data_IF_328592843567
#
_entry.id   IF_328592843567
#
_cell.length_a   1.000
_cell.length_b   1.000
_cell.length_c   1.000
_cell.angle_alpha   90.00
_cell.angle_beta   90.00
_cell.angle_gamma   90.00
#
_symmetry.space_group_name_H-M   'P 1'
#
loop_
_entity.id
_entity.type
_entity.pdbx_description
1 polymer ?
#
# COMPACT_ATOMS: atom_id res chain seq x y z
N UNK A 1 -21.96 -10.34 4.78
CA UNK A 1 -20.92 -10.30 5.54
C UNK A 1 -20.57 -8.68 4.96
N UNK A 2 -20.54 -7.55 6.44
CA UNK A 2 -20.01 -6.43 6.09
C UNK A 2 -18.57 -6.04 5.42
N UNK A 3 -18.68 -5.23 4.41
CA UNK A 3 -17.15 -4.88 3.90
C UNK A 3 -16.86 -3.71 5.54
N UNK A 4 -15.22 -4.64 6.41
CA UNK A 4 -15.16 -3.28 6.72
C UNK A 4 -14.63 -2.18 6.85
N UNK A 5 -14.86 -0.92 7.33
CA UNK A 5 -14.44 0.39 6.62
C UNK A 5 -13.26 0.68 5.97
N UNK A 6 -13.26 1.32 5.09
CA UNK A 6 -11.52 2.01 5.05
C UNK A 6 -11.08 2.13 5.86
N UNK A 7 -9.87 2.48 6.55
CA UNK A 7 -9.06 2.41 7.77
C UNK A 7 -8.45 3.79 6.83
N UNK A 8 -8.46 5.51 7.70
CA UNK A 8 -8.18 6.68 7.34
C UNK A 8 -6.52 6.37 7.74
N UNK A 9 -5.26 7.28 7.04
CA UNK A 9 -4.20 6.61 7.40
C UNK A 9 -3.63 7.58 8.75
N UNK A 10 -3.05 7.18 9.69
CA UNK A 10 -2.58 7.59 10.54
C UNK A 10 -0.95 8.83 10.60
N UNK A 11 -0.43 8.60 9.48
CA UNK A 11 0.32 9.23 9.02
C UNK A 11 0.40 10.44 7.35
N UNK A 12 -0.04 11.15 7.57
CA UNK A 12 -0.35 11.96 6.16
C UNK A 12 0.66 12.74 5.97
N UNK A 13 1.96 13.42 6.92
CA UNK A 13 3.09 13.75 6.94
C UNK A 13 4.18 12.99 6.09
N UNK A 14 3.93 11.59 5.86
CA UNK A 14 5.20 10.46 5.49
C UNK A 14 4.00 9.45 4.79
N UNK A 15 5.02 8.47 3.91
CA UNK A 15 4.29 7.64 3.38
C UNK A 15 3.86 7.83 2.01
N UNK A 16 2.50 7.03 1.42
CA UNK A 16 1.94 7.44 0.31
C UNK A 16 0.89 8.79 0.69
N UNK A 17 0.92 8.77 1.67
CA UNK A 17 -0.77 10.17 1.62
C UNK A 17 0.47 10.94 1.37
N UNK A 18 1.48 11.34 2.49
CA UNK A 18 2.46 12.96 2.10
C UNK A 18 2.81 12.96 0.31
N UNK A 19 3.19 11.79 -0.07
CA UNK A 19 3.85 11.80 -1.20
C UNK A 19 2.73 12.01 -2.29
N UNK A 20 1.51 11.60 -2.38
CA UNK A 20 0.60 11.53 -2.99
C UNK A 20 -0.17 13.26 -2.85
N UNK A 21 0.16 13.79 -1.61
CA UNK A 21 -0.28 14.89 -1.36
C UNK A 21 0.57 16.10 -1.83
N UNK A 22 1.82 16.09 -2.43
CA UNK A 22 2.92 16.39 -2.76
C UNK A 22 2.91 16.45 -4.53
N UNK A 23 1.71 15.71 -4.96
CA UNK A 23 2.10 15.27 -6.42
C UNK A 23 0.94 16.64 -6.91
N UNK A 24 1.17 17.32 -8.23
CA UNK A 24 0.46 18.26 -8.82
C UNK A 24 0.06 17.43 -9.78
N UNK A 25 0.15 16.31 -10.29
CA UNK A 25 -0.50 15.77 -11.17
C UNK A 25 -2.33 14.73 -11.12
N UNK A 26 -2.27 14.82 -9.42
CA UNK A 26 -3.15 14.10 -8.97
C UNK A 26 -4.41 14.60 -9.44
N UNK A 27 -5.55 13.96 -9.45
CA UNK A 27 -6.79 14.14 -10.25
C UNK A 27 -7.90 14.61 -9.05
N UNK A 28 -7.47 14.24 -8.18
CA UNK A 28 -8.28 14.14 -6.94
C UNK A 28 -8.21 14.25 -5.38
N UNK A 29 -8.69 14.80 -4.66
CA UNK A 29 -8.18 15.33 -3.30
C UNK A 29 -7.10 13.97 -2.56
N UNK A 30 -5.71 14.09 -1.46
CA UNK A 30 -5.29 13.01 -0.95
C UNK A 30 -6.61 12.11 -0.35
N UNK A 31 -6.97 12.44 0.54
CA UNK A 31 -8.09 11.48 1.09
C UNK A 31 -9.05 10.54 -0.13
N UNK A 32 -8.73 10.87 -1.20
CA UNK A 32 -9.85 10.19 -1.94
C UNK A 32 -8.33 9.48 -2.87
N UNK A 33 -7.65 9.87 -2.94
CA UNK A 33 -6.32 9.20 -3.71
C UNK A 33 -6.09 7.35 -2.72
N UNK A 34 -6.03 8.50 -1.11
CA UNK A 34 -5.66 7.28 0.11
C UNK A 34 -7.15 5.94 -0.23
N UNK A 35 -8.36 5.91 -0.35
CA UNK A 35 -9.15 5.55 0.04
C UNK A 35 -9.57 4.58 -1.42
N UNK A 36 -8.72 5.12 -2.74
CA UNK A 36 -8.98 4.50 -3.75
C UNK A 36 -7.43 3.45 -3.91
N UNK A 37 -6.24 3.83 -3.49
CA UNK A 37 -5.33 2.74 -2.96
C UNK A 37 -5.95 1.77 -2.08
N UNK A 38 -6.33 2.12 -0.85
CA UNK A 38 -6.89 1.12 -0.36
C UNK A 38 -7.24 0.24 -0.66
N UNK A 39 -8.47 0.40 -1.60
CA UNK A 39 -9.56 -0.65 -2.39
C UNK A 39 -8.86 -1.43 -3.47
N UNK A 40 -7.67 -0.82 -3.71
CA UNK A 40 -7.46 -1.42 -5.45
C UNK A 40 -6.23 -2.12 -4.63
N UNK A 41 -5.66 -2.05 -3.97
CA UNK A 41 -4.68 -2.96 -3.24
C UNK A 41 -5.60 -4.29 -2.36
N UNK A 42 -6.57 -3.63 -1.63
CA UNK A 42 -7.16 -4.92 -1.08
C UNK A 42 -8.30 -5.74 -2.03
N UNK A 43 -8.51 -5.29 -3.08
CA UNK A 43 -8.87 -6.00 -4.25
C UNK A 43 -7.63 -7.06 -4.89
N UNK A 44 -6.87 -6.52 -5.19
CA UNK A 44 -5.30 -7.00 -5.67
C UNK A 44 -4.96 -8.03 -4.67
N UNK A 45 -5.22 -8.03 -3.80
CA UNK A 45 -4.30 -9.19 -3.05
C UNK A 45 -5.59 -10.32 -1.86
N UNK A 46 -6.67 -9.98 -2.43
CA UNK A 46 -8.12 -10.38 -2.19
C UNK A 46 -8.19 -10.65 -0.45
N UNK A 47 -8.02 -9.29 0.16
CA UNK A 47 -7.48 -9.09 1.50
C UNK A 47 -9.53 -8.92 1.82
N UNK A 48 -9.85 -9.82 3.42
CA UNK A 48 -11.07 -10.03 3.58
C UNK A 48 -11.49 -9.75 4.91
N UNK A 49 -10.31 -9.75 5.79
CA UNK A 49 -10.23 -9.42 7.38
C UNK A 49 -9.76 -8.16 7.61
N UNK A 50 -10.05 -7.93 8.81
CA UNK A 50 -9.41 -6.61 9.31
C UNK A 50 -8.27 -6.49 9.65
N UNK A 51 -7.61 -7.52 10.33
CA UNK A 51 -5.98 -7.30 10.42
C UNK A 51 -5.06 -7.07 8.91
N UNK A 52 -5.82 -7.72 7.80
CA UNK A 52 -5.27 -7.44 6.56
C UNK A 52 -5.58 -5.69 6.23
N UNK A 53 -7.00 -5.30 6.38
CA UNK A 53 -6.96 -3.62 5.96
C UNK A 53 -5.77 -2.77 7.34
N UNK A 54 -5.16 -3.06 7.72
CA UNK A 54 -4.53 -2.67 8.92
C UNK A 54 -2.99 -3.01 8.21
N UNK A 55 -2.74 -3.95 7.76
CA UNK A 55 -1.77 -4.17 7.10
C UNK A 55 -1.57 -3.08 6.15
N UNK A 56 -2.35 -3.24 5.05
CA UNK A 56 -2.67 -1.80 4.31
C UNK A 56 -2.47 -0.50 4.51
N UNK A 57 -2.92 0.16 5.47
CA UNK A 57 -3.07 1.26 6.42
C UNK A 57 -1.39 1.60 6.15
N UNK A 58 -0.79 0.29 7.49
CA UNK A 58 0.16 0.39 7.91
C UNK A 58 1.64 0.20 6.67
N UNK A 59 1.12 -0.14 5.76
CA UNK A 59 1.86 -0.18 4.99
C UNK A 59 2.03 1.06 3.57
N UNK A 60 0.99 1.65 4.00
CA UNK A 60 1.16 2.62 3.01
C UNK A 60 1.28 3.89 4.06
N UNK A 61 1.24 3.80 5.28
CA UNK A 61 1.80 4.36 5.77
C UNK A 61 3.11 4.66 6.21
N UNK A 62 3.64 3.55 5.70
CA UNK A 62 5.00 3.01 6.30
C UNK A 62 6.14 3.60 4.72
N UNK A 63 7.26 3.44 5.28
CA UNK A 63 8.58 3.71 4.11
C UNK A 63 8.35 2.85 2.68
N UNK A 64 7.96 1.66 2.51
CA UNK A 64 7.38 0.77 1.85
C UNK A 64 6.20 1.84 0.87
N UNK A 65 5.18 1.95 1.96
CA UNK A 65 3.95 3.08 1.01
C UNK A 65 4.84 4.32 0.18
N UNK A 66 5.65 5.18 1.01
CA UNK A 66 6.34 6.05 0.18
C UNK A 66 7.01 5.98 -1.38
N UNK A 67 7.88 4.63 -1.17
CA UNK A 67 8.05 3.79 -2.50
C UNK A 67 6.93 3.36 -3.67
N UNK A 68 5.97 2.86 -2.74
CA UNK A 68 4.61 2.79 -3.86
C UNK A 68 4.18 3.74 -4.67
N UNK A 69 4.33 4.77 -3.80
CA UNK A 69 3.74 5.88 -4.05
C UNK A 69 4.83 7.10 -5.48
N UNK A 70 5.92 6.63 -5.01
CA UNK A 70 6.87 7.02 -6.18
C UNK A 70 7.08 6.17 -7.67
N UNK A 71 6.19 5.43 -7.67
CA UNK A 71 5.83 4.41 -8.67
C UNK A 71 4.33 4.82 -8.95
N UNK A 72 3.37 5.34 -8.28
CA UNK A 72 2.44 5.85 -8.71
C UNK A 72 2.45 7.16 -9.31
N UNK A 73 3.59 8.16 -8.58
CA UNK A 73 3.90 9.48 -9.03
C UNK A 73 4.62 8.98 -10.59
N UNK A 74 5.59 8.11 -10.49
CA UNK A 74 6.18 7.87 -11.96
C UNK A 74 5.32 7.60 -13.57
N UNK A 75 3.87 6.92 -12.82
CA UNK A 75 3.17 6.37 -13.80
C UNK A 75 2.43 7.61 -14.22
N UNK A 76 1.76 8.38 -13.15
CA UNK A 76 1.09 9.51 -13.35
C UNK A 76 1.82 10.25 -14.56
N UNK A 77 3.59 10.55 -14.05
CA UNK A 77 4.27 11.65 -15.50
C UNK A 77 4.79 10.56 -16.24
N UNK A 78 4.58 9.65 -16.44
CA UNK A 78 4.98 8.55 -17.87
C UNK A 78 3.44 8.76 -18.50
N UNK A 79 2.53 9.48 -18.17
CA UNK A 79 0.93 9.37 -19.35
C UNK A 79 0.08 8.50 -18.81
N UNK A 80 -0.07 8.42 -17.60
CA UNK A 80 -1.49 7.34 -16.93
C UNK A 80 -2.80 8.76 -16.88
N UNK A 81 -3.59 7.81 -17.28
CA UNK A 81 -5.08 8.58 -17.32
C UNK A 81 -5.42 9.82 -16.22
N UNK A 82 -5.18 9.02 -15.12
CA UNK A 82 -5.60 9.80 -13.86
C UNK A 82 -4.75 8.62 -12.46
N UNK A 83 -5.41 9.16 -11.49
CA UNK A 83 -4.45 8.63 -10.39
C UNK A 83 -5.10 6.98 -9.69
N UNK A 84 -6.10 6.30 -10.40
CA UNK A 84 -6.63 5.40 -10.63
C UNK A 84 -5.72 3.92 -11.79
N UNK A 85 -5.52 4.43 -12.64
CA UNK A 85 -5.26 3.74 -13.67
C UNK A 85 -3.24 3.80 -13.38
N UNK A 86 -3.05 4.66 -12.42
CA UNK A 86 -1.41 5.09 -12.03
C UNK A 86 -1.42 4.38 -11.12
N UNK A 87 -2.11 4.10 -10.03
CA UNK A 87 -2.25 2.68 -8.81
C UNK A 87 -2.55 1.56 -9.58
N UNK A 88 -3.11 1.20 -10.55
CA UNK A 88 -3.20 -0.06 -10.66
C UNK A 88 -1.54 -0.69 -11.76
N UNK A 89 -1.36 0.37 -11.83
CA UNK A 89 0.09 0.63 -12.73
C UNK A 89 1.09 0.33 -11.67
N UNK A 90 1.40 0.83 -10.82
CA UNK A 90 2.07 0.45 -9.79
C UNK A 90 2.21 -0.99 -8.66
N UNK A 91 0.44 -1.31 -8.77
CA UNK A 91 0.01 -2.36 -8.48
C UNK A 91 0.69 -3.89 -9.13
N UNK A 92 0.27 -3.71 -10.44
CA UNK A 92 1.01 -5.24 -11.37
C UNK A 92 2.24 -4.98 -11.47
N UNK A 93 2.95 -3.76 -11.05
CA UNK A 93 4.42 -4.30 -10.89
C UNK A 93 4.82 -4.66 -9.92
N UNK A 94 4.36 -4.42 -8.46
CA UNK A 94 4.84 -4.79 -7.42
C UNK A 94 4.22 -6.50 -6.86
N UNK A 95 3.01 -6.77 -8.15
CA UNK A 95 3.05 -7.77 -7.65
C UNK A 95 3.65 -8.83 -9.02
N UNK A 96 4.03 -8.28 -10.04
CA UNK A 96 5.16 -9.03 -10.67
C UNK A 96 6.52 -9.42 -9.84
N UNK A 97 6.98 -8.47 -9.21
CA UNK A 97 8.59 -8.90 -7.89
C UNK A 97 7.97 -9.66 -7.14
N UNK A 98 9.02 -10.52 -7.13
CA UNK A 98 8.88 -11.29 -6.07
C UNK A 98 10.26 -11.31 -4.85
N UNK A 99 9.57 -11.29 -3.80
CA UNK A 99 10.24 -11.20 -2.43
C UNK A 99 11.69 -12.33 -2.33
N UNK A 100 12.85 -11.75 -2.39
CA UNK A 100 13.73 -12.56 -2.54
C UNK A 100 14.51 -13.01 -1.09
N UNK A 101 15.12 -13.88 -1.18
CA UNK A 101 16.20 -14.46 0.02
C UNK A 101 16.75 -13.61 1.37
N UNK A 102 17.17 -12.21 0.41
CA UNK A 102 17.74 -11.78 0.94
C UNK A 102 16.81 -10.69 1.95
N UNK A 103 15.55 -10.24 1.77
CA UNK A 103 14.15 -9.56 1.81
C UNK A 103 13.48 -11.04 2.93
N UNK A 104 13.28 -11.83 3.00
CA UNK A 104 13.12 -12.91 3.73
C UNK A 104 14.14 -13.33 4.65
N UNK A 105 15.79 -12.71 5.18
CA UNK A 105 16.66 -13.09 5.84
C UNK A 105 16.23 -11.64 7.03
N UNK A 106 16.24 -10.61 5.87
CA UNK A 106 16.10 -9.53 6.60
C UNK A 106 14.49 -8.72 7.47
N UNK A 107 13.58 -9.51 7.07
CA UNK A 107 11.98 -8.61 7.27
C UNK A 107 11.59 -9.92 7.44
N UNK A 108 11.97 -11.24 7.47
CA UNK A 108 11.01 -12.45 7.90
C UNK A 108 10.09 -12.42 7.11
N UNK A 109 9.76 -11.79 5.47
CA UNK A 109 8.79 -11.96 4.83
C UNK A 109 9.21 -13.57 4.32
N UNK A 110 8.23 -13.81 3.97
CA UNK A 110 8.61 -15.45 3.02
C UNK A 110 8.95 -15.51 1.64
N UNK A 111 10.14 -16.30 0.97
CA UNK A 111 10.91 -15.78 -0.37
C UNK A 111 9.65 -16.19 -1.22
N UNK A 112 9.35 -15.98 -2.31
CA UNK A 112 8.64 -16.46 -3.79
C UNK A 112 7.52 -15.80 -3.47
N UNK A 113 6.81 -15.18 -2.66
CA UNK A 113 5.51 -14.07 -2.56
C UNK A 113 5.87 -12.62 -3.24
N UNK A 114 4.53 -12.59 -3.97
CA UNK A 114 4.35 -10.79 -4.96
C UNK A 114 4.95 -10.23 -3.51
N UNK A 115 5.52 -9.30 -4.32
CA UNK A 115 5.80 -8.31 -3.00
C UNK A 115 5.42 -7.25 -2.16
N UNK A 116 4.32 -6.91 -3.45
CA UNK A 116 2.67 -6.18 -2.78
C UNK A 116 2.34 -6.99 -1.77
N UNK A 117 1.73 -8.35 -1.46
CA UNK A 117 1.18 -9.12 -0.78
C UNK A 117 2.45 -9.33 0.54
N UNK A 118 3.16 -10.12 0.24
CA UNK A 118 4.49 -9.80 1.36
C UNK A 118 4.41 -8.47 2.16
N UNK A 119 4.56 -8.00 1.78
CA UNK A 119 4.73 -6.70 2.24
C UNK A 119 3.38 -6.24 3.19
N UNK A 120 2.37 -6.18 2.78
CA UNK A 120 1.03 -6.14 3.15
C UNK A 120 1.35 -6.79 4.54
N UNK A 121 0.81 -8.29 4.15
CA UNK A 121 1.17 -9.25 5.05
C UNK A 121 2.20 -8.93 6.25
N UNK A 122 3.15 -8.95 6.12
CA UNK A 122 4.24 -8.58 7.19
C UNK A 122 3.73 -7.24 7.84
N UNK A 123 3.20 -6.04 7.64
CA UNK A 123 2.59 -5.29 8.26
C UNK A 123 1.26 -5.58 9.29
N UNK A 124 0.60 -6.46 9.06
CA UNK A 124 -1.09 -7.18 9.44
C UNK A 124 -0.41 -7.82 10.40
N UNK A 125 0.81 -8.48 10.76
CA UNK A 125 1.56 -9.07 11.42
C UNK A 125 2.13 -8.14 12.30
N UNK A 126 2.98 -7.35 12.06
CA UNK A 126 3.99 -7.06 12.91
C UNK A 126 3.29 -5.73 13.86
N UNK A 127 1.62 -5.66 13.63
CA UNK A 127 1.24 -4.66 14.15
C UNK A 127 1.36 -4.87 15.86
N UNK A 128 1.83 -3.79 16.46
CA UNK A 128 2.14 -4.21 17.84
C UNK A 128 0.97 -4.50 18.69
N UNK A 129 1.11 -6.11 19.22
CA UNK A 129 -0.17 -6.19 20.43
C UNK A 129 0.19 -5.07 21.75
N UNK A 130 -1.01 -4.69 21.17
CA UNK A 130 -0.80 -3.52 22.54
C UNK A 130 -1.67 -4.59 23.57
N UNK A 131 -0.25 -4.52 24.68
CA UNK A 131 0.17 -5.15 25.83
C UNK A 131 -0.84 -4.07 26.67
N UNK A 132 -1.95 -4.88 26.59
CA UNK A 132 -3.26 -4.55 27.78
C UNK A 132 -2.37 -4.61 28.95
N UNK A 133 -1.71 -3.72 29.31
CA UNK A 133 -1.61 -3.38 30.34
C UNK A 133 -2.53 -3.10 31.85
#
# INVERSE_FOLDING_TARGET
MTIPPILPSRNEDYGFFQTMTLCPLRDRRSQEVWTLATNLIADAIRADSEDELIGIRDFLDGRMGRHFADDVVGALQGGAADSEAAIQAAIRKWLDWRICRRTEREEGIPAGLPYLTGWVQHFAVTAPMEETT
#
